data_IF_337049731766
#
_entry.id   IF_337049731766
#
_cell.length_a   1.000
_cell.length_b   1.000
_cell.length_c   1.000
_cell.angle_alpha   90.00
_cell.angle_beta   90.00
_cell.angle_gamma   90.00
#
_symmetry.space_group_name_H-M   'P 1'
#
loop_
_entity.id
_entity.type
_entity.pdbx_description
1 polymer ?
#
# COMPACT_ATOMS: atom_id res chain seq x y z
N UNK A 1 15.26 11.35 0.36
CA UNK A 1 13.52 11.83 0.71
C UNK A 1 12.04 11.78 -0.05
N UNK A 2 12.02 12.14 -1.45
CA UNK A 2 10.89 12.13 -1.96
C UNK A 2 10.72 11.09 -2.88
N UNK A 3 11.59 9.94 -2.94
CA UNK A 3 11.93 9.18 -3.88
C UNK A 3 10.59 8.10 -3.24
N UNK A 4 10.10 7.61 -2.19
CA UNK A 4 9.12 6.57 -1.80
C UNK A 4 8.02 7.46 -2.56
N UNK A 5 7.84 8.41 -2.39
CA UNK A 5 6.12 9.18 -2.31
C UNK A 5 6.38 9.38 -3.60
N UNK A 6 7.57 9.01 -4.68
CA UNK A 6 7.39 9.89 -5.82
C UNK A 6 7.12 8.14 -7.00
N UNK A 7 7.86 7.11 -6.26
CA UNK A 7 7.25 5.94 -6.87
C UNK A 7 5.56 5.43 -6.40
N UNK A 8 5.21 5.92 -5.50
CA UNK A 8 3.96 5.60 -4.91
C UNK A 8 2.94 6.00 -6.14
N UNK A 9 2.70 7.72 -6.11
CA UNK A 9 2.70 8.33 -6.93
C UNK A 9 2.29 7.83 -8.21
N UNK A 10 3.18 7.49 -9.16
CA UNK A 10 3.97 6.75 -10.14
C UNK A 10 2.55 5.54 -10.45
N UNK A 11 2.97 4.71 -9.17
CA UNK A 11 1.83 3.48 -9.43
C UNK A 11 0.73 3.58 -9.08
N UNK A 12 0.03 4.66 -8.78
CA UNK A 12 -1.36 5.18 -8.55
C UNK A 12 -1.50 5.56 -10.17
N UNK A 13 -0.42 5.98 -10.51
CA UNK A 13 -0.96 6.74 -12.06
C UNK A 13 -1.08 6.29 -12.50
N UNK A 14 -0.14 4.83 -13.10
CA UNK A 14 0.21 4.34 -13.92
C UNK A 14 -1.45 3.38 -13.93
N UNK A 15 -1.63 2.53 -12.48
CA UNK A 15 -2.62 1.70 -12.40
C UNK A 15 -3.71 2.63 -12.99
N UNK A 16 -4.18 3.61 -12.72
CA UNK A 16 -5.41 4.77 -13.11
C UNK A 16 -5.27 4.52 -14.73
N UNK A 17 -4.15 4.61 -15.26
CA UNK A 17 -4.46 4.99 -16.66
C UNK A 17 -4.17 3.69 -17.52
N UNK A 18 -3.80 2.57 -16.68
CA UNK A 18 -4.19 1.03 -17.22
C UNK A 18 -5.85 0.30 -17.00
N UNK A 19 -6.34 1.51 -16.10
CA UNK A 19 -7.96 1.14 -16.33
C UNK A 19 -8.31 0.00 -14.94
N UNK A 20 -7.47 0.21 -13.98
CA UNK A 20 -7.58 -0.58 -12.68
C UNK A 20 -8.54 -0.11 -11.89
N UNK A 21 -9.16 -0.93 -10.93
CA UNK A 21 -10.14 -0.39 -10.31
C UNK A 21 -9.16 0.25 -8.82
N UNK A 22 -7.93 -0.34 -8.00
CA UNK A 22 -7.76 0.10 -7.65
C UNK A 22 -6.01 -0.36 -6.95
N UNK A 23 -5.31 -0.45 -6.14
CA UNK A 23 -4.21 -0.90 -5.69
C UNK A 23 -4.43 -1.43 -4.35
N UNK A 24 -3.27 -2.72 -4.24
CA UNK A 24 -3.31 -3.21 -2.80
C UNK A 24 -1.89 -3.64 -2.98
N UNK A 25 -1.26 -3.27 -1.51
CA UNK A 25 -0.08 -3.37 -1.12
C UNK A 25 0.19 -4.04 0.14
N UNK A 26 1.07 -4.70 0.47
CA UNK A 26 1.73 -4.85 2.43
C UNK A 26 2.44 -4.20 2.82
N UNK A 27 2.44 -3.81 3.66
CA UNK A 27 3.28 -3.12 4.55
C UNK A 27 3.67 -3.63 6.46
N UNK A 28 4.88 -3.26 6.45
CA UNK A 28 4.73 -3.19 8.20
C UNK A 28 4.10 -2.46 8.91
N UNK A 29 3.35 -2.55 9.91
CA UNK A 29 2.40 -1.66 10.93
C UNK A 29 3.33 0.08 10.53
N UNK A 30 4.49 0.04 11.34
CA UNK A 30 5.01 1.05 10.71
C UNK A 30 4.89 1.95 10.04
N UNK A 31 4.70 1.53 8.39
CA UNK A 31 4.22 2.56 7.37
C UNK A 31 3.13 2.24 7.19
N UNK A 32 2.08 2.19 8.17
CA UNK A 32 0.48 2.58 7.71
C UNK A 32 0.15 3.70 7.48
N UNK A 33 0.72 4.66 8.47
CA UNK A 33 0.21 6.05 8.38
C UNK A 33 0.93 6.37 7.09
N UNK A 34 2.27 5.94 6.59
CA UNK A 34 2.56 7.05 5.67
C UNK A 34 2.04 6.35 4.52
N UNK A 35 1.32 5.38 4.04
CA UNK A 35 0.46 5.09 2.65
C UNK A 35 -1.21 5.56 3.13
N UNK A 36 -1.63 5.67 4.57
CA UNK A 36 -2.71 6.21 4.51
C UNK A 36 -2.55 7.80 4.04
N UNK A 37 -1.14 8.26 3.80
CA UNK A 37 -1.29 9.75 3.11
C UNK A 37 -1.84 9.45 1.68
N UNK A 38 -1.64 8.82 1.15
CA UNK A 38 -1.86 8.13 0.41
C UNK A 38 -3.43 7.45 -0.51
N UNK A 39 -4.32 7.79 0.92
CA UNK A 39 -5.63 6.98 0.46
C UNK A 39 -5.76 6.29 0.63
N UNK A 40 -4.26 4.83 0.70
CA UNK A 40 -4.63 3.41 1.67
C UNK A 40 -5.36 3.47 2.58
N UNK A 41 -6.39 2.30 2.43
CA UNK A 41 -7.14 1.80 3.97
C UNK A 41 -6.53 0.63 4.21
N UNK A 42 -6.36 0.83 5.83
CA UNK A 42 -5.54 -0.87 6.17
C UNK A 42 -6.72 -1.32 6.65
N UNK A 43 -6.45 -2.61 5.55
CA UNK A 43 -7.39 -4.13 5.53
C UNK A 43 -7.13 -4.70 6.93
N UNK A 44 -5.88 -4.95 7.54
CA UNK A 44 -5.90 -5.42 8.75
C UNK A 44 -4.64 -6.37 8.69
N UNK A 45 -4.36 -7.03 9.33
CA UNK A 45 -3.21 -7.88 9.32
C UNK A 45 -3.04 -9.11 8.25
N UNK A 46 -2.77 -9.42 7.23
CA UNK A 46 -2.61 -10.62 6.13
C UNK A 46 -2.25 -11.53 6.99
N UNK A 47 -2.94 -13.04 6.69
CA UNK A 47 -2.80 -13.87 6.57
C UNK A 47 -1.56 -14.98 6.58
N UNK A 48 -1.24 -14.36 5.10
CA UNK A 48 -0.30 -14.72 4.19
C UNK A 48 1.08 -14.00 4.35
N UNK A 49 1.18 -13.36 5.46
CA UNK A 49 2.63 -12.16 5.21
C UNK A 49 3.24 -12.70 6.76
N UNK A 50 2.75 -13.63 7.41
CA UNK A 50 3.31 -13.95 8.91
C UNK A 50 4.78 -15.01 8.51
N UNK A 51 5.57 -14.78 8.44
CA UNK A 51 6.73 -15.15 8.11
C UNK A 51 8.02 -14.65 9.19
N UNK A 52 8.49 -15.47 10.41
CA UNK A 52 9.13 -14.99 11.31
C UNK A 52 8.21 -14.21 12.68
N UNK A 53 9.00 -13.36 12.47
CA UNK A 53 8.56 -12.44 13.77
C UNK A 53 7.68 -11.07 12.96
N UNK A 54 7.73 -11.35 12.07
CA UNK A 54 7.15 -9.77 11.07
C UNK A 54 5.70 -10.12 10.50
N UNK A 55 5.01 -8.75 11.28
CA UNK A 55 3.46 -9.20 11.15
C UNK A 55 3.19 -7.54 10.02
N UNK A 56 2.97 -8.01 8.80
CA UNK A 56 2.51 -7.31 7.77
C UNK A 56 0.85 -7.16 7.61
N UNK A 57 0.78 -5.91 7.29
CA UNK A 57 -0.80 -5.39 6.98
C UNK A 57 -1.07 -4.95 5.24
N UNK A 58 -2.22 -5.64 5.57
CA UNK A 58 -2.81 -5.20 4.00
C UNK A 58 -3.44 -3.61 3.54
N UNK A 59 -3.22 -2.98 2.65
CA UNK A 59 -3.31 -1.80 2.22
C UNK A 59 -4.60 -1.72 1.01
N UNK A 60 -5.21 -1.58 0.80
CA UNK A 60 -6.21 -0.83 -0.46
C UNK A 60 -6.66 0.21 -0.83
N UNK A 61 -6.21 0.73 -1.73
CA UNK A 61 -6.64 2.03 -2.56
C UNK A 61 -7.30 1.78 -3.39
N UNK A 62 -8.88 2.59 -3.49
CA UNK A 62 -9.82 2.38 -4.02
C UNK A 62 -9.71 3.86 -5.50
N UNK A 63 -10.07 3.53 -6.11
CA UNK A 63 -9.82 4.79 -7.57
C UNK A 63 -11.37 4.71 -7.73
#
# INVERSE_FOLDING_TARGET
>A
HGYAGQLIQCAIKDAREQGRKGLVLTCKEKLIKYYAKFSFVDEGVSDKSTHGNAVWHQMRLTF
#
